data_IF_197084265737
#
_entry.id   IF_197084265737
#
_cell.length_a   1.000
_cell.length_b   1.000
_cell.length_c   1.000
_cell.angle_alpha   90.00
_cell.angle_beta   90.00
_cell.angle_gamma   90.00
#
_symmetry.space_group_name_H-M   'P 1'
#
loop_
_entity.id
_entity.type
_entity.pdbx_description
1 polymer ?
#
# COMPACT_ATOMS: atom_id res chain seq x y z
N UNK A 1 31.54 3.40 -24.48
CA UNK A 1 30.27 3.35 -24.47
C UNK A 1 29.51 2.57 -23.29
N UNK A 2 29.32 3.39 -22.49
CA UNK A 2 29.02 3.15 -20.50
C UNK A 2 27.37 2.63 -21.03
N UNK A 3 27.39 1.95 -20.50
CA UNK A 3 25.96 1.16 -20.81
C UNK A 3 24.55 1.50 -19.40
N UNK A 4 24.16 2.98 -19.69
CA UNK A 4 23.42 3.57 -18.53
C UNK A 4 21.71 2.69 -18.50
N UNK A 5 21.50 1.96 -19.32
CA UNK A 5 20.31 1.66 -19.67
C UNK A 5 20.29 0.35 -18.39
N UNK A 6 19.75 0.66 -17.17
CA UNK A 6 19.30 0.10 -15.95
C UNK A 6 18.92 0.93 -14.71
N UNK A 7 19.38 2.19 -14.32
CA UNK A 7 18.92 3.15 -13.27
C UNK A 7 18.25 3.98 -12.94
N UNK A 8 17.15 4.25 -14.13
CA UNK A 8 16.26 5.22 -14.26
C UNK A 8 14.98 4.44 -14.06
N UNK A 9 14.49 3.26 -13.77
CA UNK A 9 12.84 3.28 -14.18
C UNK A 9 12.64 2.65 -12.59
N UNK A 10 13.58 2.23 -11.97
CA UNK A 10 12.59 1.11 -10.99
C UNK A 10 12.18 1.80 -9.47
N UNK A 11 13.22 3.21 -9.85
CA UNK A 11 13.14 3.13 -8.32
C UNK A 11 12.23 4.63 -7.86
N UNK A 12 11.30 4.65 -8.51
CA UNK A 12 9.85 5.35 -8.50
C UNK A 12 8.38 4.82 -8.39
N UNK A 13 8.46 3.23 -7.74
CA UNK A 13 7.08 2.62 -8.30
C UNK A 13 7.24 1.12 -7.08
N UNK A 14 8.28 0.86 -6.69
CA UNK A 14 8.45 0.10 -5.16
C UNK A 14 9.25 1.10 -3.97
N UNK A 15 8.78 0.30 -3.02
CA UNK A 15 9.73 0.39 -1.75
C UNK A 15 10.31 -1.21 -1.63
N UNK A 16 11.38 -0.77 -1.14
CA UNK A 16 12.10 -2.21 -1.12
C UNK A 16 12.21 -2.16 0.60
N UNK A 17 12.24 -2.98 2.07
CA UNK A 17 12.38 -3.14 2.97
C UNK A 17 13.64 -1.99 3.54
N UNK A 18 13.20 -1.37 4.62
CA UNK A 18 14.08 0.11 4.68
C UNK A 18 13.86 1.30 3.74
N UNK A 19 13.45 1.23 2.69
CA UNK A 19 12.75 2.40 2.01
C UNK A 19 12.15 2.93 2.33
N UNK A 20 11.90 4.48 2.35
CA UNK A 20 11.19 5.32 2.85
C UNK A 20 10.27 6.67 1.67
N UNK A 21 9.51 7.06 1.72
CA UNK A 21 8.60 7.91 1.05
C UNK A 21 8.94 8.87 2.38
N UNK A 22 9.13 10.72 1.66
CA UNK A 22 8.97 12.06 2.39
C UNK A 22 8.21 12.46 1.94
N UNK A 23 7.14 13.53 2.52
CA UNK A 23 6.68 15.13 2.27
C UNK A 23 7.84 16.01 1.41
N UNK A 24 8.75 16.15 1.72
CA UNK A 24 9.55 16.92 1.22
C UNK A 24 11.11 16.29 0.21
N UNK A 25 10.57 15.07 -0.25
CA UNK A 25 11.35 14.57 -1.05
C UNK A 25 11.08 13.51 -2.16
N UNK A 26 11.20 12.14 -2.52
CA UNK A 26 10.48 10.90 -3.11
C UNK A 26 9.21 10.77 -2.32
N UNK A 27 8.07 11.88 -2.48
CA UNK A 27 6.55 11.46 -1.85
C UNK A 27 5.98 10.35 -2.35
N UNK A 28 5.52 9.88 -3.75
CA UNK A 28 4.90 9.40 -4.61
C UNK A 28 5.67 8.28 -5.14
N UNK A 29 4.30 6.71 -4.68
CA UNK A 29 4.38 5.83 -5.60
C UNK A 29 3.88 6.27 -7.52
N UNK A 30 3.80 5.46 -8.60
CA UNK A 30 3.23 5.79 -9.66
C UNK A 30 3.00 3.69 -10.21
N UNK A 31 2.12 3.68 -10.57
CA UNK A 31 1.71 2.41 -10.99
C UNK A 31 2.45 1.95 -12.34
N UNK A 32 2.27 1.27 -13.02
CA UNK A 32 2.44 1.09 -14.28
C UNK A 32 1.35 0.64 -15.27
N UNK A 33 1.56 1.13 -16.54
CA UNK A 33 0.22 0.39 -17.37
C UNK A 33 -0.36 -1.20 -17.17
N UNK A 34 1.10 -1.57 -17.44
CA UNK A 34 0.39 -3.13 -17.13
C UNK A 34 1.81 -3.79 -16.59
N UNK A 35 1.47 -5.12 -16.71
CA UNK A 35 2.48 -6.01 -16.60
C UNK A 35 3.76 -6.09 -17.65
N UNK A 36 2.85 -6.12 -18.93
CA UNK A 36 4.01 -6.28 -19.98
C UNK A 36 4.31 -4.65 -20.28
N UNK A 37 4.10 -3.58 -19.86
CA UNK A 37 3.76 -2.20 -20.38
C UNK A 37 4.70 -1.61 -19.00
N UNK A 38 5.91 -1.19 -18.18
CA UNK A 38 6.77 -0.60 -17.44
C UNK A 38 6.43 0.95 -17.48
N UNK A 39 5.21 1.63 -18.04
CA UNK A 39 5.45 2.90 -18.77
C UNK A 39 4.47 3.44 -17.06
N UNK A 40 4.32 4.63 -16.98
CA UNK A 40 3.19 5.37 -16.06
C UNK A 40 2.19 5.01 -16.13
N UNK A 41 1.31 4.16 -15.20
CA UNK A 41 0.25 4.08 -15.33
C UNK A 41 -0.72 5.29 -14.13
N UNK A 42 -1.88 4.97 -14.77
CA UNK A 42 -3.48 5.91 -14.11
C UNK A 42 -3.00 6.11 -12.64
N UNK A 43 -2.50 4.88 -11.67
CA UNK A 43 -2.70 4.78 -10.24
C UNK A 43 -1.40 5.85 -9.51
N UNK A 44 -1.53 6.30 -8.23
CA UNK A 44 -0.40 6.90 -7.57
C UNK A 44 -0.72 6.82 -6.32
N UNK A 45 0.02 6.32 -5.36
CA UNK A 45 0.16 6.77 -3.67
C UNK A 45 0.73 7.71 -3.30
N UNK A 46 0.69 9.10 -2.65
CA UNK A 46 1.40 10.05 -2.29
C UNK A 46 1.03 10.21 -0.79
N UNK A 47 2.45 10.87 -0.06
CA UNK A 47 2.77 11.25 1.42
C UNK A 47 2.66 13.01 0.86
N UNK A 48 1.32 13.16 1.78
CA UNK A 48 1.20 14.70 2.01
C UNK A 48 1.12 15.16 3.57
N UNK A 49 0.68 16.15 3.89
CA UNK A 49 0.07 16.57 4.96
C UNK A 49 -1.75 15.87 5.37
N UNK A 50 -2.02 15.75 4.40
CA UNK A 50 -3.24 15.27 4.56
C UNK A 50 -3.55 13.38 4.79
N UNK A 51 -1.89 12.85 4.28
CA UNK A 51 -1.83 11.64 4.55
C UNK A 51 -1.32 10.64 3.48
N UNK A 52 -1.46 9.51 3.92
CA UNK A 52 -1.23 8.54 2.25
C UNK A 52 -1.81 7.93 1.40
N UNK A 53 -2.16 9.16 0.72
CA UNK A 53 -3.58 8.73 -0.10
C UNK A 53 -3.19 8.62 -1.61
N UNK A 54 -4.11 7.30 -1.97
CA UNK A 54 -4.25 6.44 -3.21
C UNK A 54 -5.07 7.43 -4.07
N UNK A 55 -4.70 7.66 -5.33
CA UNK A 55 -5.21 8.83 -6.55
C UNK A 55 -5.41 7.89 -8.12
N UNK A 56 -6.36 8.01 -8.66
CA UNK A 56 -6.53 7.46 -9.51
C UNK A 56 -6.86 9.00 -10.64
N UNK A 57 -5.72 8.69 -11.64
CA UNK A 57 -6.11 9.83 -12.73
C UNK A 57 -7.17 9.19 -13.96
N UNK A 58 -8.28 10.01 -13.70
CA UNK A 58 -8.91 9.72 -14.95
C UNK A 58 -8.98 11.22 -15.50
N UNK A 59 -8.41 11.24 -16.98
CA UNK A 59 -8.31 12.16 -17.68
C UNK A 59 -8.29 13.43 -17.41
N UNK A 60 -7.11 13.87 -16.32
CA UNK A 60 -6.60 14.62 -15.79
C UNK A 60 -7.25 15.32 -14.33
N UNK A 61 -7.95 14.27 -13.88
CA UNK A 61 -9.25 14.74 -12.56
C UNK A 61 -8.62 13.59 -11.98
N UNK A 62 -7.85 13.89 -10.65
CA UNK A 62 -7.28 13.12 -9.92
C UNK A 62 -8.39 12.85 -8.48
N UNK A 63 -8.53 11.46 -8.34
CA UNK A 63 -9.65 10.68 -7.77
C UNK A 63 -9.40 10.30 -6.23
N UNK A 64 -9.80 10.32 -5.06
CA UNK A 64 -9.04 9.88 -3.85
C UNK A 64 -9.80 8.69 -4.29
N UNK A 65 -9.37 7.27 -4.42
CA UNK A 65 -10.19 5.97 -3.84
C UNK A 65 -9.44 5.45 -2.40
N UNK A 66 -8.97 5.44 -2.00
CA UNK A 66 -7.60 4.89 -1.07
C UNK A 66 -6.43 5.25 -0.29
N UNK A 67 -6.00 4.59 0.64
CA UNK A 67 -4.95 4.83 1.21
C UNK A 67 -4.98 5.43 2.74
N UNK A 68 -4.33 5.87 3.47
CA UNK A 68 -4.93 5.98 4.82
C UNK A 68 -5.14 7.92 4.68
N UNK A 69 -6.07 8.15 5.25
CA UNK A 69 -6.19 9.47 4.84
C UNK A 69 -6.39 10.19 5.94
N UNK A 70 -5.48 10.41 7.02
CA UNK A 70 -5.19 10.92 8.40
C UNK A 70 -4.25 11.96 8.56
N UNK A 71 -4.31 13.00 8.99
CA UNK A 71 -3.53 14.68 8.86
C UNK A 71 -2.63 14.18 9.66
N UNK A 72 -1.75 14.52 9.08
CA UNK A 72 -0.56 14.23 9.97
C UNK A 72 0.14 13.07 10.10
N UNK A 73 -0.34 12.02 9.05
CA UNK A 73 -0.06 10.24 9.22
C UNK A 73 1.55 10.50 9.13
N UNK A 74 2.60 11.26 8.82
CA UNK A 74 3.66 11.25 9.36
C UNK A 74 4.48 12.24 8.18
N UNK A 75 5.88 12.29 8.08
CA UNK A 75 6.68 13.51 7.30
C UNK A 75 7.31 12.09 6.31
N UNK A 76 7.49 11.14 7.43
CA UNK A 76 8.53 9.98 6.47
C UNK A 76 7.48 9.11 6.63
N UNK A 77 7.50 8.26 5.58
CA UNK A 77 6.84 6.46 5.83
C UNK A 77 8.19 5.59 5.16
N UNK A 78 8.10 4.99 5.90
CA UNK A 78 9.05 3.43 5.70
C UNK A 78 8.50 2.16 5.78
N UNK A 79 8.64 1.34 4.26
CA UNK A 79 8.29 0.14 4.40
C UNK A 79 9.36 -1.10 5.22
N UNK A 80 8.96 -1.64 5.99
CA UNK A 80 9.69 -2.18 7.13
C UNK A 80 9.37 -3.96 7.01
N UNK A 81 10.12 -4.65 7.52
CA UNK A 81 10.04 -5.75 8.00
C UNK A 81 10.58 -6.61 9.31
N UNK A 82 9.82 -6.57 10.42
CA UNK A 82 10.31 -6.25 12.04
C UNK A 82 10.14 -8.13 12.52
N UNK A 83 11.02 -8.79 13.55
CA UNK A 83 10.68 -9.57 13.57
C UNK A 83 10.13 -9.41 14.60
N UNK A 84 8.79 -10.48 14.81
CA UNK A 84 8.11 -10.94 15.79
C UNK A 84 8.52 -10.79 17.46
N UNK A 85 9.61 -11.62 17.52
CA UNK A 85 10.49 -11.41 18.82
C UNK A 85 11.71 -11.64 18.54
N UNK A 86 12.78 -11.55 19.87
CA UNK A 86 14.10 -12.00 19.34
C UNK A 86 15.09 -13.11 18.81
N UNK A 87 13.94 -14.15 18.65
CA UNK A 87 14.89 -15.11 17.69
C UNK A 87 13.91 -15.18 16.38
N UNK A 88 13.20 -14.25 16.24
CA UNK A 88 13.38 -14.13 14.48
C UNK A 88 12.33 -15.11 13.95
N UNK A 89 11.61 -15.61 14.49
CA UNK A 89 10.49 -16.99 13.96
C UNK A 89 9.80 -16.63 13.17
N UNK A 90 9.36 -15.26 13.16
CA UNK A 90 8.10 -14.72 12.34
C UNK A 90 8.24 -13.21 12.67
N UNK A 91 7.81 -12.31 11.18
CA UNK A 91 8.30 -10.82 11.35
C UNK A 91 6.34 -10.61 10.61
N UNK A 92 6.66 -9.29 11.34
CA UNK A 92 5.68 -8.63 10.85
C UNK A 92 6.05 -7.38 9.64
N UNK A 93 5.56 -7.11 8.38
CA UNK A 93 5.56 -6.45 7.26
C UNK A 93 4.69 -5.23 8.21
N UNK A 94 5.54 -3.67 8.03
CA UNK A 94 4.95 -2.55 8.60
C UNK A 94 5.20 -1.51 7.76
N UNK A 95 4.87 -0.28 7.99
CA UNK A 95 4.70 1.10 7.13
C UNK A 95 5.33 1.40 8.84
N UNK A 96 6.02 2.31 8.62
CA UNK A 96 6.83 2.96 9.95
C UNK A 96 6.62 4.85 9.40
N UNK A 97 6.10 5.30 10.45
CA UNK A 97 5.49 7.10 10.29
C UNK A 97 5.97 7.66 11.17
N UNK A 98 6.83 8.65 10.79
CA UNK A 98 7.85 9.27 11.58
C UNK A 98 7.06 10.55 10.99
N UNK A 99 7.73 11.83 12.16
CA UNK A 99 7.66 13.38 11.98
C UNK A 99 8.89 13.61 12.21
N UNK A 100 9.45 14.73 10.93
CA UNK A 100 10.72 15.07 10.86
C UNK A 100 10.78 15.78 12.17
N UNK A 101 10.33 16.31 12.87
CA UNK A 101 10.80 17.28 14.17
C UNK A 101 9.77 16.76 15.55
N UNK A 102 9.84 15.42 15.46
CA UNK A 102 9.87 14.17 16.94
C UNK A 102 11.01 13.75 16.71
N UNK A 103 11.83 14.27 17.93
CA UNK A 103 12.68 13.32 18.52
C UNK A 103 12.34 12.24 19.22
N UNK A 104 12.60 10.81 18.67
CA UNK A 104 12.19 9.30 19.40
C UNK A 104 12.12 9.46 20.96
N UNK A 105 10.88 10.24 21.50
CA UNK A 105 10.30 9.40 22.69
C UNK A 105 9.81 8.19 22.31
N UNK A 106 9.95 7.35 22.11
CA UNK A 106 9.56 5.96 22.49
C UNK A 106 9.32 5.62 23.69
N UNK A 107 7.59 5.44 23.78
CA UNK A 107 7.24 5.94 25.28
C UNK A 107 6.86 4.23 25.18
N UNK A 108 8.20 3.89 26.07
CA UNK A 108 8.05 2.42 26.91
C UNK A 108 6.29 2.50 27.54
N UNK A 109 5.75 1.87 26.61
CA UNK A 109 4.40 1.63 27.03
C UNK A 109 4.55 -0.23 26.89
N UNK A 110 4.74 -0.64 27.90
CA UNK A 110 4.30 -2.00 28.71
C UNK A 110 3.49 -2.65 27.14
N UNK A 111 3.90 -3.58 26.07
CA UNK A 111 4.02 -5.01 25.68
C UNK A 111 2.39 -5.35 25.47
N UNK A 112 1.67 -4.36 25.01
CA UNK A 112 0.12 -4.86 24.75
C UNK A 112 0.51 -4.39 22.89
N UNK A 113 1.08 -4.69 22.38
CA UNK A 113 0.97 -4.72 20.42
C UNK A 113 -0.50 -5.52 20.07
N UNK A 114 -1.62 -4.90 20.12
CA UNK A 114 -2.49 -4.87 19.51
C UNK A 114 -1.95 -5.21 17.85
N UNK A 115 -2.59 -6.30 17.55
CA UNK A 115 -2.77 -6.84 16.30
C UNK A 115 -4.20 -6.38 15.12
N UNK A 116 -4.00 -4.59 15.70
CA UNK A 116 -5.21 -3.73 14.63
C UNK A 116 -4.51 -3.65 13.89
N UNK A 117 -5.51 -3.35 12.68
CA UNK A 117 -5.13 -2.97 11.22
C UNK A 117 -5.93 -1.59 11.12
N UNK A 118 -5.73 -1.17 12.20
CA UNK A 118 -6.47 0.53 12.40
C UNK A 118 -5.16 1.22 13.33
N UNK A 119 -4.74 2.54 12.72
CA UNK A 119 -3.57 2.78 13.93
C UNK A 119 -3.90 3.32 15.36
N UNK A 120 -3.23 2.83 16.21
CA UNK A 120 -3.29 3.38 17.36
C UNK A 120 -2.95 5.07 17.34
N UNK A 121 -3.91 5.63 17.95
CA UNK A 121 -3.31 6.95 17.86
C UNK A 121 -2.24 7.48 18.96
N UNK A 122 -1.23 6.44 19.08
CA UNK A 122 0.50 6.92 19.74
C UNK A 122 0.97 5.95 18.87
N UNK A 123 0.79 5.31 18.40
CA UNK A 123 1.80 4.37 18.22
C UNK A 123 2.20 4.55 16.41
N UNK A 124 3.46 4.47 15.96
CA UNK A 124 4.66 5.02 14.85
C UNK A 124 4.47 3.95 13.54
N UNK A 125 3.31 3.13 13.77
CA UNK A 125 3.74 1.74 13.53
C UNK A 125 2.34 1.47 12.56
N UNK A 126 2.46 0.78 11.21
CA UNK A 126 0.94 0.43 10.81
C UNK A 126 1.29 -0.85 10.67
N UNK A 127 0.44 -2.18 11.23
CA UNK A 127 0.52 -3.45 10.32
C UNK A 127 0.18 -3.72 8.93
N UNK A 128 0.85 -4.60 8.05
CA UNK A 128 0.47 -4.57 7.05
C UNK A 128 -0.04 -6.22 7.05
N UNK A 129 1.15 -7.15 7.62
CA UNK A 129 0.78 -8.59 7.92
C UNK A 129 1.74 -9.29 8.47
N UNK A 130 1.67 -10.18 9.27
CA UNK A 130 2.55 -11.25 9.80
C UNK A 130 2.51 -12.42 9.03
N UNK A 131 3.79 -12.59 8.92
CA UNK A 131 4.23 -13.87 8.45
C UNK A 131 4.77 -14.93 9.72
N UNK A 132 4.48 -16.17 9.28
CA UNK A 132 5.94 -17.22 10.10
C UNK A 132 6.99 -17.53 9.66
N UNK A 133 7.30 -16.56 8.60
CA UNK A 133 9.06 -16.86 7.36
C UNK A 133 9.50 -15.60 7.98
N UNK A 134 10.71 -15.67 7.31
CA UNK A 134 11.60 -14.44 7.47
C UNK A 134 11.27 -13.28 6.08
N UNK A 135 10.87 -11.98 6.48
CA UNK A 135 10.14 -11.36 5.48
C UNK A 135 11.31 -10.17 5.47
N UNK A 136 12.90 -10.19 5.44
CA UNK A 136 13.53 -9.03 5.09
C UNK A 136 13.64 -8.90 3.50
N UNK A 137 13.35 -9.93 2.92
CA UNK A 137 13.39 -9.64 1.48
C UNK A 137 12.31 -9.68 0.74
N UNK A 138 11.63 -8.18 1.31
CA UNK A 138 9.85 -7.89 0.30
C UNK A 138 10.43 -6.62 -0.02
N UNK A 139 9.12 -6.63 -0.85
CA UNK A 139 8.91 -5.23 -1.56
C UNK A 139 7.78 -4.33 -1.70
N UNK A 140 7.28 -3.44 -1.52
CA UNK A 140 5.71 -2.69 -1.61
C UNK A 140 5.70 -2.13 -3.13
N UNK A 141 4.80 -2.52 -3.29
CA UNK A 141 4.38 -1.78 -4.96
C UNK A 141 3.13 -1.52 -5.28
N UNK A 142 2.87 -0.39 -5.83
CA UNK A 142 1.65 0.22 -6.60
C UNK A 142 1.59 -0.59 -7.56
N UNK A 143 0.48 -1.57 -8.07
CA UNK A 143 0.54 -2.45 -8.90
C UNK A 143 -0.61 -1.51 -10.14
N UNK A 144 -0.51 -1.63 -10.79
CA UNK A 144 -1.24 -1.91 -12.55
C UNK A 144 -2.46 -1.47 -12.34
N UNK A 145 -3.58 -2.67 -11.26
CA UNK A 145 -4.62 -3.09 -11.00
C UNK A 145 -5.22 -1.68 -9.82
N UNK A 146 -4.26 -0.82 -9.37
CA UNK A 146 -4.41 0.27 -8.47
C UNK A 146 -4.65 -0.41 -7.03
N UNK A 147 -4.15 -1.60 -6.63
CA UNK A 147 -3.75 -2.11 -5.65
C UNK A 147 -2.26 -2.14 -4.69
N UNK A 148 -2.24 -1.62 -3.53
CA UNK A 148 -0.85 -1.66 -2.98
C UNK A 148 -0.68 -2.70 -2.49
N UNK A 149 0.35 -3.95 -3.15
CA UNK A 149 0.47 -5.11 -2.79
C UNK A 149 2.34 -4.77 -1.75
N UNK A 150 2.71 -5.72 -1.04
CA UNK A 150 3.09 -6.75 -0.35
C UNK A 150 3.96 -7.59 -1.14
N UNK A 151 5.22 -8.12 -1.58
CA UNK A 151 5.66 -9.49 -2.17
C UNK A 151 6.91 -9.88 -1.16
N UNK A 152 7.07 -11.03 -0.92
CA UNK A 152 8.03 -11.43 0.18
C UNK A 152 8.45 -12.56 -0.66
N UNK A 153 9.37 -12.96 -0.53
CA UNK A 153 10.78 -14.17 -1.10
C UNK A 153 10.75 -15.10 0.42
N UNK A 154 10.03 -16.20 0.26
CA UNK A 154 10.30 -17.33 0.47
C UNK A 154 10.95 -18.41 -0.04
N UNK A 155 12.44 -18.40 0.46
CA UNK A 155 13.67 -19.02 0.23
C UNK A 155 13.77 -20.89 0.56
N UNK A 156 12.89 -21.91 1.67
CA UNK A 156 12.44 -22.71 1.50
C UNK A 156 11.72 -23.50 0.85
N UNK A 157 11.03 -23.53 -0.47
CA UNK A 157 10.42 -23.92 -1.23
C UNK A 157 11.28 -24.08 -2.75
N UNK A 158 10.47 -25.13 -3.47
CA UNK A 158 12.01 -25.13 -4.41
C UNK A 158 11.26 -24.02 -6.01
N UNK A 159 9.77 -23.93 -5.96
CA UNK A 159 8.81 -23.38 -7.04
C UNK A 159 8.06 -21.88 -6.13
N UNK A 160 7.87 -21.10 -6.74
CA UNK A 160 6.89 -19.78 -6.58
C UNK A 160 7.29 -19.09 -5.74
N UNK A 161 8.54 -18.89 -5.32
CA UNK A 161 9.40 -18.05 -4.18
C UNK A 161 9.13 -16.66 -4.02
N UNK A 162 8.07 -16.56 -4.82
CA UNK A 162 7.78 -14.62 -4.28
C UNK A 162 6.67 -15.16 -4.69
N UNK A 163 5.54 -14.62 -3.38
CA UNK A 163 4.37 -14.48 -2.87
C UNK A 163 3.91 -13.22 -2.87
N UNK A 164 2.24 -12.83 -2.91
CA UNK A 164 1.66 -11.89 -3.22
C UNK A 164 1.47 -12.09 -0.68
N UNK A 165 2.38 -11.34 -0.22
CA UNK A 165 2.23 -11.59 1.18
C UNK A 165 1.00 -10.31 1.91
N UNK A 166 0.84 -8.73 1.13
CA UNK A 166 -0.03 -8.02 1.60
C UNK A 166 -0.86 -7.60 0.14
N UNK A 167 -2.21 -7.38 0.36
CA UNK A 167 -2.23 -5.89 -0.17
C UNK A 167 -3.60 -5.48 0.13
N UNK A 168 -3.42 -4.00 -0.09
CA UNK A 168 -4.24 -2.86 0.57
C UNK A 168 -6.03 -3.17 0.47
N UNK A 169 -6.13 -3.75 -0.80
CA UNK A 169 -7.40 -4.08 -1.15
C UNK A 169 -7.85 -5.44 -1.17
N UNK A 170 -8.05 -6.12 -0.17
CA UNK A 170 -8.47 -7.42 0.10
C UNK A 170 -9.25 -7.84 0.85
N UNK A 171 -9.79 -9.25 1.17
CA UNK A 171 -10.83 -9.43 2.42
C UNK A 171 -10.39 -9.13 3.28
N UNK A 172 -9.26 -8.78 3.57
CA UNK A 172 -8.82 -8.85 4.90
C UNK A 172 -8.31 -7.17 5.77
N UNK A 173 -7.94 -6.62 5.20
CA UNK A 173 -7.66 -5.05 5.05
C UNK A 173 -8.70 -4.24 4.77
N UNK A 174 -8.59 -3.81 3.64
CA UNK A 174 -10.25 -2.52 2.74
C UNK A 174 -10.65 -3.79 1.77
N UNK A 175 -11.75 -2.84 1.75
CA UNK A 175 -13.13 -4.42 0.60
C UNK A 175 -12.48 -4.14 -0.83
N UNK A 176 -12.30 -5.39 -1.45
CA UNK A 176 -11.92 -5.21 -2.71
C UNK A 176 -12.47 -4.71 -3.59
N UNK A 177 -13.90 -4.52 -3.43
CA UNK A 177 -14.63 -3.37 -4.09
C UNK A 177 -14.45 -2.59 -4.22
N UNK A 178 -13.71 -1.77 -3.23
CA UNK A 178 -13.46 -0.44 -2.87
C UNK A 178 -12.26 0.00 -4.72
N UNK A 179 -11.88 -1.07 -4.76
CA UNK A 179 -10.94 -0.71 -5.71
C UNK A 179 -11.55 -0.66 -6.89
N UNK A 180 -11.14 1.02 -7.73
CA UNK A 180 -11.58 1.32 -9.11
C UNK A 180 -11.67 -0.05 -10.26
N UNK A 181 -10.47 -0.27 -10.33
CA UNK A 181 -10.71 -1.62 -11.56
C UNK A 181 -11.70 -2.52 -11.55
N UNK A 182 -12.08 -2.81 -9.93
CA UNK A 182 -12.89 -4.25 -9.51
C UNK A 182 -14.45 -3.30 -10.12
N UNK A 183 -14.71 -2.50 -9.85
CA UNK A 183 -16.54 -1.62 -9.29
C UNK A 183 -16.75 -1.50 -10.73
N UNK A 184 -16.16 -0.73 -11.46
CA UNK A 184 -15.77 0.20 -13.08
C UNK A 184 -16.75 1.32 -12.46
N UNK A 185 -16.99 1.73 -13.67
CA UNK A 185 -17.94 3.30 -13.37
C UNK A 185 -19.35 3.36 -12.80
N UNK A 186 -19.99 2.70 -12.37
CA UNK A 186 -21.24 2.28 -12.73
C UNK A 186 -21.71 1.20 -10.92
N UNK A 187 -20.68 0.32 -10.74
CA UNK A 187 -20.59 -0.34 -9.42
C UNK A 187 -21.30 0.07 -8.31
N UNK A 188 -21.45 -0.28 -7.79
CA UNK A 188 -22.15 0.03 -5.61
C UNK A 188 -20.80 -1.53 -5.11
N UNK A 189 -19.88 -1.04 -4.52
CA UNK A 189 -20.33 -2.16 -3.46
C UNK A 189 -21.01 -2.35 -2.10
N UNK A 190 -21.92 -3.04 -2.34
CA UNK A 190 -22.60 -3.62 -1.16
C UNK A 190 -22.48 -4.98 -0.78
N UNK A 191 -22.36 -5.29 0.76
CA UNK A 191 -22.31 -6.42 1.27
C UNK A 191 -20.91 -7.24 0.38
N UNK A 192 -20.06 -7.31 0.06
CA UNK A 192 -19.17 -7.81 -0.59
C UNK A 192 -19.43 -8.67 -1.95
N UNK A 193 -20.40 -8.15 -2.49
CA UNK A 193 -20.83 -8.13 -3.91
C UNK A 193 -20.62 -7.23 -4.73
N UNK A 194 -20.17 -7.32 -6.17
CA UNK A 194 -20.24 -6.24 -6.89
C UNK A 194 -21.83 -6.25 -7.45
N UNK A 195 -22.01 -5.45 -6.94
CA UNK A 195 -23.52 -4.79 -7.56
C UNK A 195 -23.32 -3.57 -8.93
N UNK A 196 -23.61 -4.59 -9.92
CA UNK A 196 -23.55 -3.51 -11.25
C UNK A 196 -24.77 -2.84 -11.45
N UNK A 197 -24.55 -1.37 -11.28
CA UNK A 197 -25.76 -0.52 -12.31
C UNK A 197 -26.97 -0.66 -11.13
N UNK A 198 -27.18 0.95 -10.89
CA UNK A 198 -28.70 1.40 -10.60
C UNK A 198 -29.06 0.98 -11.91
N UNK A 199 -30.43 0.42 -11.85
CA UNK A 199 -31.47 0.97 -13.36
C UNK A 199 -31.45 2.00 -13.65
N UNK A 200 -31.00 2.62 -14.34
CA UNK A 200 -31.67 4.02 -14.90
C UNK A 200 -33.19 3.94 -14.60
N UNK A 201 -34.47 4.41 -14.07
CA UNK A 201 -35.50 4.15 -14.04
C UNK A 201 -36.04 5.12 -14.83
N UNK A 202 -36.36 4.28 -16.26
CA UNK A 202 -36.92 4.89 -17.02
C UNK A 202 -38.19 5.06 -16.70
N UNK A 203 -38.90 5.86 -15.98
CA UNK A 203 -40.42 6.10 -15.94
C UNK A 203 -41.03 6.56 -17.04
N UNK A 204 -41.68 4.92 -17.43
CA UNK A 204 -42.11 4.99 -18.81
C UNK A 204 -43.60 5.73 -18.34
N UNK A 205 -43.67 7.16 -18.01
CA UNK A 205 -45.22 7.39 -19.04
C UNK A 205 -45.62 7.49 -20.45
N UNK A 206 -46.30 6.37 -20.31
CA UNK A 206 -47.27 6.26 -21.27
C UNK A 206 -48.06 4.91 -21.32
#
# INVERSE_FOLDING_TARGET
MGNSFGKVLITRRILLVGQSVRINGRNKLVSRTSDVDGSNGPYSIVLDRKGFIMYLNNSGQQLIYGGWREENFGDIVTFDAQPENENATAYELVLVHEQANQSTTSTTGNGRRLLQVRPTRGGNLVNLNKLNYNATISFLRLESDGNLKAFTYYDQVSYLKWDESFAFFSSHFERECALPSKCGAFGLCDKRMYVACPTVGVERNL
#
